data_IF_065311003193
#
_entry.id   IF_065311003193
#
_cell.length_a   1.000
_cell.length_b   1.000
_cell.length_c   1.000
_cell.angle_alpha   90.00
_cell.angle_beta   90.00
_cell.angle_gamma   90.00
#
_symmetry.space_group_name_H-M   'P 1'
#
loop_
_entity.id
_entity.type
_entity.pdbx_description
1 polymer ?
#
# COMPACT_ATOMS: atom_id res chain seq x y z
N UNK A 1 -27.27 -3.41 -2.25
CA UNK A 1 -25.89 -3.10 -3.28
C UNK A 1 -25.42 -2.00 -1.84
N UNK A 2 -24.36 -2.22 -1.54
CA UNK A 2 -23.72 -0.77 -0.18
C UNK A 2 -24.12 0.09 -1.24
N UNK A 3 -23.40 0.70 0.41
CA UNK A 3 -23.58 2.42 -0.34
C UNK A 3 -22.44 2.65 -0.46
N UNK A 4 -21.93 3.94 -0.93
CA UNK A 4 -20.59 4.29 -1.87
C UNK A 4 -19.47 4.38 -0.64
N UNK A 5 -20.59 4.67 0.68
CA UNK A 5 -19.37 5.07 1.46
C UNK A 5 -18.76 3.69 2.18
N UNK A 6 -19.43 2.85 1.57
CA UNK A 6 -19.12 1.03 2.33
C UNK A 6 -18.59 0.91 1.45
N UNK A 7 -18.90 1.04 -0.31
CA UNK A 7 -17.57 0.50 -1.48
C UNK A 7 -16.26 0.98 -1.31
N UNK A 8 -16.16 2.34 -0.71
CA UNK A 8 -15.10 3.02 -0.27
C UNK A 8 -14.01 2.84 0.18
N UNK A 9 -14.84 2.23 1.72
CA UNK A 9 -13.95 1.60 2.75
C UNK A 9 -13.49 0.12 2.35
N UNK A 10 -14.33 -0.73 1.54
CA UNK A 10 -13.93 -2.17 1.41
C UNK A 10 -12.42 -1.48 0.25
N UNK A 11 -12.83 -1.02 -0.93
CA UNK A 11 -11.86 -0.56 -2.07
C UNK A 11 -10.90 0.05 -1.27
N UNK A 12 -10.53 1.15 -0.34
CA UNK A 12 -9.68 1.13 0.58
C UNK A 12 -8.46 0.29 1.43
N UNK A 13 -9.47 -0.25 1.90
CA UNK A 13 -9.06 -2.00 2.54
C UNK A 13 -8.07 -2.26 1.74
N UNK A 14 -8.73 -3.27 0.31
CA UNK A 14 -8.49 -4.12 -0.72
C UNK A 14 -7.11 -3.30 -0.95
N UNK A 15 -7.22 -1.77 -1.63
CA UNK A 15 -6.26 -1.59 -2.07
C UNK A 15 -5.03 -1.14 -0.88
N UNK A 16 -5.34 -0.84 0.15
CA UNK A 16 -4.05 -0.26 0.63
C UNK A 16 -3.37 -1.24 1.43
N UNK A 17 -4.36 -2.51 2.27
CA UNK A 17 -4.05 -3.73 2.63
C UNK A 17 -3.55 -4.91 2.26
N UNK A 18 -4.54 -4.70 0.71
CA UNK A 18 -4.50 -6.20 0.19
C UNK A 18 -3.35 -5.88 -1.27
N UNK A 19 -2.88 -4.79 -1.41
CA UNK A 19 -2.49 -4.48 -2.88
C UNK A 19 -3.44 -4.81 -4.13
N UNK A 20 -4.84 -4.47 -3.93
CA UNK A 20 -5.76 -4.58 -4.93
C UNK A 20 -6.20 -6.20 -4.93
N UNK A 21 -7.73 -5.58 -5.41
CA UNK A 21 -8.25 -7.76 -5.79
C UNK A 21 -7.58 -8.32 -6.74
N UNK A 22 -8.07 -9.41 -6.44
CA UNK A 22 -7.85 -10.58 -7.57
C UNK A 22 -8.97 -10.70 -8.38
N UNK A 23 -9.36 -11.62 -9.34
CA UNK A 23 -10.89 -11.30 -10.13
C UNK A 23 -12.08 -12.15 -8.94
N UNK A 24 -12.96 -11.60 -8.88
CA UNK A 24 -14.03 -11.55 -8.15
C UNK A 24 -14.05 -11.64 -7.00
N UNK A 25 -13.04 -11.40 -6.40
CA UNK A 25 -12.60 -11.02 -5.36
C UNK A 25 -13.16 -9.32 -4.43
N UNK A 26 -13.06 -8.44 -5.11
CA UNK A 26 -14.18 -7.13 -4.43
C UNK A 26 -15.52 -7.46 -4.54
N UNK A 27 -16.02 -8.04 -5.83
CA UNK A 27 -17.67 -8.18 -5.71
C UNK A 27 -17.97 -9.11 -4.77
N UNK A 28 -17.62 -10.12 -3.83
CA UNK A 28 -17.51 -11.47 -2.91
C UNK A 28 -17.56 -10.53 -1.86
N UNK A 29 -16.66 -9.62 -1.75
CA UNK A 29 -16.39 -8.68 -0.16
C UNK A 29 -17.42 -7.53 -0.41
N UNK A 30 -17.79 -6.80 -1.50
CA UNK A 30 -19.23 -5.98 -1.26
C UNK A 30 -20.03 -6.87 -1.02
N UNK A 31 -20.35 -8.30 -1.59
CA UNK A 31 -21.89 -9.01 -1.30
C UNK A 31 -21.43 -9.17 0.54
N UNK A 32 -20.69 -9.74 0.79
CA UNK A 32 -20.62 -9.96 2.47
C UNK A 32 -20.24 -8.64 3.05
N UNK A 33 -19.69 -7.98 3.17
CA UNK A 33 -20.03 -6.60 3.94
C UNK A 33 -18.35 -5.72 4.49
N UNK A 34 -18.26 -4.94 5.17
CA UNK A 34 -17.01 -4.28 5.05
C UNK A 34 -16.22 -5.14 6.38
N UNK A 35 -17.24 -5.59 7.63
CA UNK A 35 -16.23 -6.77 8.70
C UNK A 35 -15.84 -7.87 8.29
N UNK A 36 -16.50 -8.37 7.03
CA UNK A 36 -15.52 -9.47 6.37
C UNK A 36 -14.37 -9.39 5.10
N UNK A 37 -14.61 -8.27 4.83
CA UNK A 37 -12.91 -7.48 4.37
C UNK A 37 -12.41 -7.00 5.48
N UNK A 38 -12.66 -6.72 6.62
CA UNK A 38 -11.33 -6.24 7.33
C UNK A 38 -10.69 -7.57 8.29
N UNK A 39 -11.89 -8.56 8.29
CA UNK A 39 -11.58 -9.30 8.91
C UNK A 39 -10.51 -10.29 7.72
N UNK A 40 -10.85 -10.77 6.15
CA UNK A 40 -9.42 -10.80 5.82
C UNK A 40 -7.97 -10.39 5.39
N UNK A 41 -7.86 -8.69 5.70
CA UNK A 41 -7.00 -8.27 5.09
C UNK A 41 -6.10 -7.83 6.82
N UNK A 42 -7.00 -7.85 7.76
CA UNK A 42 -6.33 -7.50 9.21
C UNK A 42 -6.03 -8.49 10.09
N UNK A 43 -6.81 -9.98 9.73
CA UNK A 43 -5.83 -10.84 10.76
C UNK A 43 -4.63 -10.84 10.25
N UNK A 44 -4.08 -11.47 11.07
CA UNK A 44 -2.85 -11.66 11.42
C UNK A 44 -3.08 -13.22 11.73
N UNK A 45 -2.35 -14.05 10.79
CA UNK A 45 -1.84 -15.45 10.43
C UNK A 45 -1.37 -15.89 11.74
N UNK A 46 -1.71 -16.65 12.34
CA UNK A 46 -1.24 -17.48 13.72
C UNK A 46 -0.16 -18.46 13.21
N UNK A 47 0.33 -18.34 11.68
CA UNK A 47 1.73 -19.27 11.32
C UNK A 47 2.33 -18.47 10.10
N UNK A 48 3.34 -17.83 10.57
CA UNK A 48 4.15 -17.47 9.23
C UNK A 48 5.23 -18.58 8.36
N UNK A 49 4.88 -19.29 7.65
CA UNK A 49 5.60 -20.52 7.42
C UNK A 49 7.27 -20.02 6.56
N UNK A 50 7.23 -18.92 6.04
CA UNK A 50 9.05 -18.11 6.21
C UNK A 50 9.28 -17.50 7.28
N UNK A 51 8.64 -16.39 8.04
CA UNK A 51 8.91 -15.63 9.48
C UNK A 51 9.31 -16.75 10.67
N UNK A 52 8.85 -17.44 10.68
CA UNK A 52 8.22 -18.66 11.93
C UNK A 52 10.19 -19.51 11.38
N UNK A 53 10.24 -19.62 10.65
CA UNK A 53 11.47 -20.52 10.20
C UNK A 53 12.78 -19.58 9.64
N UNK A 54 12.65 -18.23 10.26
CA UNK A 54 14.23 -17.02 10.36
C UNK A 54 14.77 -17.35 11.29
N UNK A 55 16.17 -17.34 11.42
CA UNK A 55 16.72 -17.17 12.99
C UNK A 55 17.00 -15.83 13.41
N UNK A 56 16.70 -16.17 14.89
CA UNK A 56 16.47 -14.44 15.72
C UNK A 56 17.76 -14.03 15.13
N UNK A 57 18.25 -12.37 14.86
CA UNK A 57 19.06 -11.26 14.36
C UNK A 57 20.00 -11.51 15.10
N UNK A 58 21.34 -12.10 15.21
CA UNK A 58 22.20 -11.61 16.61
C UNK A 58 22.80 -10.12 16.41
N UNK A 59 21.80 -9.67 17.61
CA UNK A 59 21.68 -7.81 18.07
C UNK A 59 22.85 -8.41 19.16
N UNK A 60 24.30 -7.76 19.46
CA UNK A 60 24.86 -7.56 20.72
C UNK A 60 25.12 -6.20 21.16
N UNK A 61 24.89 -6.22 23.14
CA UNK A 61 25.39 -4.77 23.16
C UNK A 61 26.68 -4.35 23.11
N UNK A 62 26.61 -3.02 23.13
CA UNK A 62 27.97 -2.43 22.90
C UNK A 62 28.67 -1.61 23.86
N UNK A 63 28.18 -1.78 25.09
CA UNK A 63 28.84 -1.09 26.73
C UNK A 63 28.56 0.39 26.88
N UNK A 64 29.42 1.16 27.96
CA UNK A 64 28.97 2.03 28.34
C UNK A 64 29.53 3.44 27.82
N UNK A 65 29.32 5.22 27.82
CA UNK A 65 29.96 6.04 27.00
C UNK A 65 31.08 6.11 28.20
N UNK A 66 32.66 6.85 27.71
CA UNK A 66 33.44 7.73 28.42
C UNK A 66 33.76 9.30 28.45
N UNK A 67 34.67 10.13 29.34
CA UNK A 67 34.66 11.42 29.52
C UNK A 67 34.90 12.21 28.80
N UNK A 68 34.70 14.01 28.35
CA UNK A 68 35.21 14.31 27.09
C UNK A 68 36.31 14.75 26.71
N UNK A 69 36.98 14.99 25.34
CA UNK A 69 38.66 14.97 25.14
C UNK A 69 39.34 13.25 26.16
N UNK A 70 38.90 12.62 26.84
CA UNK A 70 39.27 11.89 27.12
C UNK A 70 39.96 10.72 26.06
N UNK A 71 41.16 10.07 26.08
CA UNK A 71 41.64 9.02 25.28
C UNK A 71 40.48 7.56 24.79
N UNK A 72 39.26 7.33 25.69
CA UNK A 72 38.03 6.86 25.70
C UNK A 72 37.68 7.59 24.72
N UNK A 73 37.19 8.63 24.63
CA UNK A 73 36.17 9.59 23.67
C UNK A 73 36.12 8.44 22.38
N UNK A 74 37.07 8.35 21.78
CA UNK A 74 37.09 7.79 20.75
C UNK A 74 35.90 6.32 20.93
N UNK A 75 36.02 5.63 21.79
CA UNK A 75 35.12 4.56 22.50
C UNK A 75 33.62 5.25 22.71
N UNK A 76 33.85 5.96 23.18
CA UNK A 76 32.41 7.06 23.98
C UNK A 76 31.35 7.48 22.72
N UNK A 77 31.72 7.43 21.34
CA UNK A 77 31.60 7.50 20.03
C UNK A 77 29.62 7.99 20.60
N UNK A 78 29.18 6.74 21.32
CA UNK A 78 28.10 6.13 21.56
C UNK A 78 27.29 5.89 22.53
N UNK A 79 26.76 7.02 22.90
CA UNK A 79 25.59 8.15 23.92
C UNK A 79 25.63 7.79 25.24
N UNK A 80 25.02 8.48 26.05
CA UNK A 80 24.35 9.35 25.96
C UNK A 80 24.36 10.70 27.78
N UNK A 81 23.40 11.51 27.41
CA UNK A 81 23.54 12.20 28.87
C UNK A 81 21.84 11.71 29.57
N UNK A 82 21.61 12.07 30.64
CA UNK A 82 21.56 12.47 32.07
C UNK A 82 20.65 10.95 32.51
N UNK A 83 21.03 10.32 33.48
CA UNK A 83 20.60 8.52 33.51
C UNK A 83 21.68 7.33 32.84
N UNK A 84 22.44 6.65 33.73
CA UNK A 84 23.44 5.60 33.12
C UNK A 84 22.31 4.73 32.26
N UNK A 85 22.16 5.06 31.23
CA UNK A 85 21.45 4.07 29.82
C UNK A 85 22.78 3.53 29.56
N UNK A 86 22.17 1.96 28.90
CA UNK A 86 23.48 1.53 27.91
C UNK A 86 22.36 1.63 26.53
N UNK A 87 22.91 0.57 26.06
CA UNK A 87 22.20 0.73 24.30
C UNK A 87 20.72 -0.08 24.34
N UNK A 88 20.17 -0.85 25.00
CA UNK A 88 19.18 -1.34 25.30
C UNK A 88 18.37 -0.93 26.13
N UNK A 89 18.66 -0.10 27.38
CA UNK A 89 18.19 0.53 28.42
C UNK A 89 17.53 1.96 27.44
N UNK A 90 18.29 2.36 27.42
CA UNK A 90 18.05 3.82 26.46
C UNK A 90 16.80 3.44 25.18
N UNK A 91 17.24 2.43 24.24
CA UNK A 91 16.21 1.94 23.30
C UNK A 91 14.73 1.46 24.12
N UNK A 92 14.84 0.92 24.96
CA UNK A 92 13.50 0.66 25.85
C UNK A 92 12.81 1.60 26.52
N UNK A 93 13.68 2.86 26.75
CA UNK A 93 13.25 4.36 27.20
C UNK A 93 12.68 5.32 26.28
N UNK A 94 13.63 5.12 25.24
CA UNK A 94 12.43 5.75 23.82
C UNK A 94 11.60 5.34 23.28
N UNK A 95 11.68 3.93 23.21
CA UNK A 95 10.52 2.92 22.78
C UNK A 95 9.20 3.21 23.69
N UNK A 96 9.41 2.94 24.92
CA UNK A 96 8.02 3.20 25.76
C UNK A 96 7.45 4.58 25.78
N UNK A 97 7.98 5.64 25.46
CA UNK A 97 7.29 7.26 25.34
C UNK A 97 6.20 6.81 24.60
N UNK A 98 5.23 8.21 25.20
CA UNK A 98 4.08 8.13 24.40
C UNK A 98 4.33 8.76 23.51
N UNK A 99 5.18 9.76 23.07
CA UNK A 99 5.00 10.16 21.39
C UNK A 99 6.05 9.47 20.55
N UNK A 100 6.72 8.45 21.07
CA UNK A 100 6.95 7.48 20.30
C UNK A 100 6.01 6.80 19.35
N UNK A 101 4.49 6.22 20.52
CA UNK A 101 3.88 5.97 20.03
C UNK A 101 3.03 6.25 19.01
N UNK A 102 2.43 8.03 19.48
CA UNK A 102 1.89 8.71 18.29
C UNK A 102 3.02 8.83 17.29
N UNK A 103 4.13 8.88 17.10
CA UNK A 103 5.17 9.20 15.98
C UNK A 103 5.09 7.84 15.18
N UNK A 104 4.76 6.41 15.64
CA UNK A 104 4.31 5.62 15.12
C UNK A 104 2.75 5.54 14.02
N UNK A 105 2.20 5.82 15.10
CA UNK A 105 0.64 5.48 14.89
C UNK A 105 0.61 6.16 13.63
N UNK A 106 1.00 7.78 13.52
CA UNK A 106 1.12 9.05 12.73
C UNK A 106 2.25 8.84 11.27
N UNK A 107 3.26 7.68 11.38
CA UNK A 107 3.79 6.32 10.49
C UNK A 107 2.40 5.79 9.45
N UNK A 108 2.02 5.20 9.91
CA UNK A 108 1.18 4.03 10.24
C UNK A 108 -0.49 4.77 9.25
N UNK A 109 -0.85 5.88 9.84
CA UNK A 109 -1.46 6.83 9.16
C UNK A 109 -1.67 7.16 8.04
N UNK A 110 -0.16 7.67 7.68
CA UNK A 110 0.50 8.65 6.81
C UNK A 110 0.60 7.55 5.53
N UNK A 111 0.93 5.97 5.76
CA UNK A 111 0.83 5.35 5.16
C UNK A 111 -0.50 4.67 4.59
N UNK A 112 -1.20 4.58 5.27
CA UNK A 112 -2.75 3.84 4.98
C UNK A 112 -3.94 4.47 4.90
N UNK A 113 -4.16 5.71 5.67
CA UNK A 113 -5.05 6.36 5.54
C UNK A 113 -4.46 7.54 4.20
N UNK A 114 -3.80 8.42 4.66
CA UNK A 114 -3.85 9.86 3.92
C UNK A 114 -2.11 10.66 4.41
N UNK A 115 -1.44 10.63 2.97
CA UNK A 115 -0.81 11.52 3.14
C UNK A 115 -0.61 12.75 2.99
N UNK A 116 -1.76 13.80 3.10
CA UNK A 116 -1.86 14.91 3.13
C UNK A 116 -2.41 15.30 4.50
N UNK A 117 -3.38 14.63 4.89
CA UNK A 117 -4.47 15.15 6.07
C UNK A 117 -3.61 14.58 7.41
N UNK A 118 -3.52 15.19 8.25
CA UNK A 118 -2.95 14.76 9.68
C UNK A 118 -3.91 13.94 10.41
N UNK A 119 -3.26 13.14 11.01
CA UNK A 119 -4.05 12.11 12.07
C UNK A 119 -4.71 12.99 13.34
N UNK A 120 -5.95 12.98 13.40
CA UNK A 120 -6.74 13.98 14.22
C UNK A 120 -7.27 13.36 15.58
N UNK A 121 -8.02 12.20 15.39
CA UNK A 121 -7.91 11.19 16.30
C UNK A 121 -6.92 10.46 17.23
N UNK A 122 -6.49 11.58 18.28
CA UNK A 122 -5.32 10.90 19.01
C UNK A 122 -5.65 9.62 19.60
N UNK A 123 -6.67 9.18 19.31
CA UNK A 123 -6.99 7.96 20.67
C UNK A 123 -6.63 6.78 19.79
N UNK A 124 -6.49 6.65 18.38
CA UNK A 124 -5.43 6.08 17.93
C UNK A 124 -4.47 5.25 18.08
N UNK A 125 -3.71 6.56 18.94
CA UNK A 125 -2.27 5.75 19.84
C UNK A 125 -2.21 4.72 20.39
N UNK A 126 -3.64 4.98 21.38
CA UNK A 126 -4.22 4.23 22.42
C UNK A 126 -4.13 2.12 21.99
N UNK A 127 -4.60 2.10 20.44
CA UNK A 127 -4.12 0.69 20.02
C UNK A 127 -3.06 0.13 19.94
N UNK A 128 -1.36 1.57 19.86
CA UNK A 128 -0.03 0.42 20.02
C UNK A 128 0.65 1.23 21.54
N UNK A 129 -0.45 0.99 22.46
CA UNK A 129 0.31 1.22 23.93
C UNK A 129 0.97 0.19 24.21
N UNK A 130 0.81 -1.23 23.84
CA UNK A 130 1.30 -2.82 24.29
C UNK A 130 2.37 -2.62 23.12
N UNK A 131 2.78 -1.91 22.05
CA UNK A 131 3.86 -1.90 21.28
C UNK A 131 3.08 -3.24 20.03
N UNK A 132 2.21 -3.58 20.18
CA UNK A 132 1.56 -4.06 19.22
C UNK A 132 1.09 -3.53 17.93
N UNK A 133 1.86 -3.58 16.72
CA UNK A 133 1.57 -3.38 15.64
C UNK A 133 0.36 -3.89 14.95
N UNK A 134 -0.07 -4.94 15.27
CA UNK A 134 -1.25 -5.62 14.21
C UNK A 134 -2.03 -5.18 15.09
N UNK A 135 -2.45 -4.71 16.30
CA UNK A 135 -3.63 -4.33 16.96
C UNK A 135 -3.96 -2.94 16.34
N UNK A 136 -2.66 -2.27 16.14
CA UNK A 136 -2.59 -0.48 15.79
C UNK A 136 -2.28 -0.93 14.00
N UNK A 137 -2.88 -1.64 13.47
CA UNK A 137 -2.98 -1.77 11.67
C UNK A 137 -4.83 -2.27 11.39
N UNK A 138 -4.89 -3.26 13.30
CA UNK A 138 -6.09 -3.35 12.64
C UNK A 138 -7.24 -2.02 13.36
N UNK A 139 -7.13 -1.38 14.26
CA UNK A 139 -7.77 -0.22 14.49
C UNK A 139 -7.37 0.74 13.47
N UNK A 140 -6.14 0.96 12.67
CA UNK A 140 -6.22 2.03 11.57
C UNK A 140 -7.20 1.29 10.07
N UNK A 141 -6.89 -0.01 10.15
CA UNK A 141 -7.54 -0.36 9.15
C UNK A 141 -9.54 -0.56 9.27
N UNK A 142 -9.76 -0.60 10.34
CA UNK A 142 -11.14 -0.36 10.62
C UNK A 142 -11.75 1.21 11.16
N UNK A 143 -10.70 2.04 10.97
CA UNK A 143 -11.27 3.61 11.20
C UNK A 143 -11.97 3.96 10.16
N UNK A 144 -13.06 4.70 10.91
CA UNK A 144 -14.04 5.58 9.64
C UNK A 144 -13.36 6.65 8.49
N UNK A 145 -11.94 6.82 8.85
CA UNK A 145 -11.28 8.05 7.55
C UNK A 145 -11.45 7.03 6.48
N UNK A 146 -11.76 5.96 6.24
CA UNK A 146 -11.58 4.80 5.39
C UNK A 146 -12.61 5.71 4.48
N UNK A 147 -13.73 6.23 5.05
CA UNK A 147 -15.25 6.68 4.48
C UNK A 147 -14.71 7.86 3.38
N UNK A 148 -13.89 8.58 4.18
CA UNK A 148 -13.68 10.14 3.81
C UNK A 148 -13.16 10.22 2.42
N UNK A 149 -13.98 10.61 1.44
CA UNK A 149 -13.26 10.99 0.15
C UNK A 149 -11.70 12.07 -0.30
N UNK A 150 -11.28 12.79 1.13
CA UNK A 150 -10.41 13.67 1.17
C UNK A 150 -9.03 12.98 1.32
N UNK A 151 -9.46 11.65 1.89
CA UNK A 151 -8.00 10.94 2.19
C UNK A 151 -7.91 10.13 1.08
N UNK A 152 -8.11 10.54 -0.19
CA UNK A 152 -7.27 9.72 -1.08
C UNK A 152 -6.03 9.24 -1.20
N UNK A 153 -5.24 8.65 -1.68
CA UNK A 153 -3.89 8.48 -2.27
C UNK A 153 -3.28 7.88 -3.40
N UNK A 154 -2.54 8.34 -3.85
CA UNK A 154 -1.88 8.30 -5.39
C UNK A 154 -1.19 6.93 -5.01
N UNK A 155 -1.71 5.59 -5.66
CA UNK A 155 -0.53 5.03 -5.81
C UNK A 155 1.00 5.09 -6.19
N UNK A 156 2.18 4.37 -5.53
CA UNK A 156 2.95 4.45 -6.23
C UNK A 156 3.53 3.43 -7.16
N UNK A 157 4.37 3.45 -7.69
CA UNK A 157 4.58 2.48 -9.29
C UNK A 157 4.43 0.89 -8.73
N UNK A 158 5.22 0.69 -7.71
CA UNK A 158 5.29 -1.14 -7.35
C UNK A 158 3.77 -1.43 -6.77
N UNK A 159 2.96 -0.31 -6.02
CA UNK A 159 1.80 -0.52 -5.81
C UNK A 159 0.50 -0.58 -6.77
N UNK A 160 0.70 0.11 -7.87
CA UNK A 160 0.02 -0.06 -8.73
C UNK A 160 0.38 -0.56 -9.77
N UNK A 161 1.64 -1.70 -9.46
CA UNK A 161 2.24 -2.78 -10.24
C UNK A 161 1.59 -3.90 -9.86
N UNK A 162 1.84 -4.18 -8.63
CA UNK A 162 1.50 -5.47 -8.18
C UNK A 162 -0.43 -5.77 -7.56
N UNK A 163 -0.98 -4.23 -7.74
CA UNK A 163 -2.77 -4.60 -8.38
C UNK A 163 -2.95 -5.19 -9.65
N UNK A 164 -2.51 -4.52 -10.67
CA UNK A 164 -2.52 -4.86 -11.54
C UNK A 164 -2.49 -6.15 -11.84
N UNK A 165 -0.96 -6.83 -11.71
CA UNK A 165 -0.32 -7.91 -11.66
C UNK A 165 -1.66 -8.97 -10.96
N UNK A 166 -2.35 -8.92 -9.55
CA UNK A 166 -3.28 -9.01 -8.95
C UNK A 166 -4.54 -9.07 -10.00
N UNK A 167 -5.16 -8.14 -10.39
CA UNK A 167 -6.18 -8.18 -11.39
C UNK A 167 -6.27 -8.93 -12.57
N UNK A 168 -5.19 -8.83 -12.99
CA UNK A 168 -4.57 -9.46 -14.38
C UNK A 168 -4.24 -11.01 -14.33
N UNK A 169 -4.29 -11.64 -12.81
CA UNK A 169 -3.90 -13.07 -12.57
C UNK A 169 -1.98 -13.08 -13.62
N UNK A 170 -1.37 -12.02 -13.25
CA UNK A 170 -0.13 -12.28 -13.85
C UNK A 170 0.51 -12.73 -12.55
N UNK A 171 1.68 -13.81 -12.63
CA UNK A 171 2.44 -14.05 -11.82
C UNK A 171 4.02 -13.13 -12.71
N UNK A 172 4.58 -12.68 -11.76
CA UNK A 172 5.66 -11.63 -11.98
C UNK A 172 6.93 -12.70 -12.92
N UNK A 173 7.23 -13.51 -11.85
CA UNK A 173 8.32 -15.18 -12.12
C UNK A 173 7.95 -15.86 -13.35
N UNK A 174 6.61 -15.61 -13.81
CA UNK A 174 6.20 -16.45 -15.13
C UNK A 174 5.96 -15.39 -16.38
N UNK A 175 5.83 -14.27 -16.22
CA UNK A 175 5.75 -13.27 -17.23
C UNK A 175 7.15 -13.82 -18.28
N UNK A 176 6.53 -13.66 -19.79
CA UNK A 176 7.36 -13.73 -20.63
C UNK A 176 8.99 -12.87 -20.64
N UNK A 177 9.19 -12.19 -20.16
CA UNK A 177 9.82 -11.22 -20.23
C UNK A 177 10.15 -10.73 -18.87
N UNK A 178 10.77 -10.99 -17.44
CA UNK A 178 10.73 -10.43 -16.20
C UNK A 178 11.70 -8.64 -16.11
N UNK A 179 12.65 -8.68 -17.36
CA UNK A 179 13.74 -7.47 -17.43
C UNK A 179 12.31 -6.71 -17.57
N UNK A 180 11.43 -6.54 -19.03
CA UNK A 180 10.22 -5.65 -18.95
C UNK A 180 9.74 -4.72 -17.85
N UNK A 181 9.46 -5.53 -16.73
CA UNK A 181 8.96 -5.07 -15.41
C UNK A 181 9.96 -4.48 -14.52
N UNK A 182 10.92 -4.85 -14.58
CA UNK A 182 12.07 -4.29 -13.85
C UNK A 182 12.61 -2.93 -14.83
N UNK A 183 12.44 -2.98 -15.90
CA UNK A 183 12.69 -1.68 -16.72
C UNK A 183 11.60 -0.32 -16.46
N UNK A 184 10.45 -1.03 -16.13
CA UNK A 184 9.35 -0.22 -16.79
C UNK A 184 8.98 0.56 -15.24
N UNK A 185 9.51 -0.29 -14.17
CA UNK A 185 9.39 -0.12 -12.19
C UNK A 185 10.51 0.86 -12.01
N UNK A 186 11.84 0.81 -13.02
CA UNK A 186 12.83 2.00 -13.34
C UNK A 186 12.44 2.99 -13.96
N UNK A 187 11.89 3.33 -15.21
CA UNK A 187 10.97 4.39 -16.01
C UNK A 187 9.96 5.08 -14.60
N UNK A 188 9.28 4.11 -14.05
CA UNK A 188 8.40 4.50 -13.05
C UNK A 188 9.35 5.84 -11.89
N UNK A 189 10.17 5.25 -12.04
CA UNK A 189 11.31 5.99 -10.89
C UNK A 189 10.98 5.22 -9.00
N UNK A 190 10.72 4.11 -9.62
CA UNK A 190 10.60 3.07 -8.25
C UNK A 190 10.70 1.55 -8.36
N UNK A 191 12.06 1.38 -8.12
CA UNK A 191 12.67 -0.01 -8.20
C UNK A 191 12.86 -0.42 -6.93
N UNK A 192 12.01 -1.89 -6.50
CA UNK A 192 12.40 -2.72 -5.46
C UNK A 192 13.76 -2.39 -4.56
N UNK A 193 14.35 -2.43 -3.35
CA UNK A 193 15.36 -2.06 -2.97
C UNK A 193 16.48 -1.39 -3.59
N UNK A 194 15.92 -0.46 -4.15
CA UNK A 194 16.68 0.41 -4.67
C UNK A 194 16.30 2.11 -4.46
N UNK A 195 15.75 2.59 -3.13
CA UNK A 195 15.99 3.90 -3.09
C UNK A 195 16.49 5.07 -3.53
N UNK A 196 15.99 5.96 -3.82
CA UNK A 196 17.19 7.19 -4.38
C UNK A 196 18.02 7.85 -3.41
N UNK A 197 17.78 7.64 -2.02
CA UNK A 197 18.42 7.81 -1.09
C UNK A 197 17.70 7.48 0.44
N UNK A 198 19.08 7.35 1.84
CA UNK A 198 18.37 7.20 3.18
C UNK A 198 16.69 7.84 3.59
N UNK A 199 16.43 8.69 2.50
CA UNK A 199 15.20 8.88 2.56
C UNK A 199 13.98 8.39 2.23
N UNK A 200 14.25 7.53 1.46
CA UNK A 200 13.42 6.34 0.33
C UNK A 200 12.84 6.82 -1.00
N UNK A 201 11.57 6.85 -1.13
CA UNK A 201 10.90 6.85 -1.90
C UNK A 201 9.89 8.40 -1.96
N UNK A 202 9.61 8.82 -2.53
CA UNK A 202 8.41 10.47 -2.89
C UNK A 202 7.42 9.65 -2.40
N UNK A 203 6.43 10.11 -2.14
CA UNK A 203 4.92 9.83 -2.13
C UNK A 203 4.09 10.62 -2.68
N UNK A 204 2.76 9.94 -2.82
CA UNK A 204 1.58 10.89 -3.48
C UNK A 204 2.06 11.57 -4.79
N UNK A 205 1.34 13.00 -5.37
CA UNK A 205 1.46 13.17 -6.34
C UNK A 205 2.84 13.56 -6.59
N UNK A 206 4.07 13.56 -6.18
CA UNK A 206 5.05 13.19 -6.76
C UNK A 206 5.14 12.11 -7.95
N UNK A 207 4.30 10.85 -7.56
CA UNK A 207 4.33 10.06 -9.12
C UNK A 207 3.66 10.71 -10.00
N UNK A 208 3.03 11.44 -10.11
CA UNK A 208 2.10 12.26 -10.99
C UNK A 208 2.81 12.90 -12.04
N UNK A 209 3.24 12.88 -13.20
CA UNK A 209 3.87 13.41 -14.19
C UNK A 209 3.49 13.17 -15.62
N UNK A 210 3.22 14.07 -16.34
CA UNK A 210 3.23 13.69 -17.97
C UNK A 210 4.25 11.90 -18.75
N UNK A 211 5.24 11.74 -17.98
CA UNK A 211 6.48 11.14 -18.00
C UNK A 211 6.02 9.37 -17.35
N UNK A 212 5.82 9.63 -16.07
CA UNK A 212 5.09 8.70 -15.07
C UNK A 212 3.32 8.12 -16.23
N UNK A 213 2.66 9.33 -16.62
CA UNK A 213 1.70 9.06 -17.26
C UNK A 213 2.30 7.67 -18.62
N UNK A 214 2.69 8.28 -19.46
CA UNK A 214 3.56 7.68 -20.26
C UNK A 214 3.78 6.23 -20.39
N UNK A 215 4.78 6.41 -19.43
CA UNK A 215 5.40 4.69 -18.87
C UNK A 215 4.29 4.09 -18.27
N UNK A 216 3.43 3.97 -17.81
CA UNK A 216 2.27 3.91 -16.75
C UNK A 216 1.50 2.80 -18.48
N UNK A 217 0.97 3.74 -19.51
CA UNK A 217 0.42 3.07 -20.40
C UNK A 217 1.51 2.13 -21.37
N UNK A 218 2.85 2.23 -21.42
CA UNK A 218 4.09 1.57 -22.32
C UNK A 218 3.39 -0.03 -20.99
N UNK A 219 3.37 0.59 -19.74
CA UNK A 219 3.42 -0.75 -19.14
C UNK A 219 2.31 -1.62 -19.24
N UNK A 220 1.27 -0.80 -18.63
CA UNK A 220 0.26 -1.84 -18.48
C UNK A 220 -0.49 -2.06 -20.11
N UNK A 221 0.31 -1.71 -21.37
CA UNK A 221 0.21 -2.21 -22.72
C UNK A 221 0.24 -3.73 -22.54
N UNK A 222 1.90 -3.46 -21.89
CA UNK A 222 2.65 -5.08 -21.85
C UNK A 222 2.01 -6.07 -20.87
N UNK A 223 1.01 -5.67 -19.66
CA UNK A 223 0.58 -6.45 -18.98
C UNK A 223 -0.82 -6.93 -19.38
N UNK A 224 -1.15 -6.02 -20.07
CA UNK A 224 -2.30 -6.15 -20.81
C UNK A 224 -2.55 -7.41 -21.66
N UNK A 225 -1.17 -7.49 -22.67
CA UNK A 225 -0.99 -8.64 -23.61
C UNK A 225 -1.19 -10.08 -22.93
N UNK A 226 -0.26 -10.43 -21.29
CA UNK A 226 -0.27 -11.47 -20.80
C UNK A 226 -1.52 -12.01 -20.03
N UNK A 227 -2.68 -11.18 -20.09
CA UNK A 227 -3.72 -10.98 -18.79
C UNK A 227 -4.56 -11.98 -19.32
N UNK A 228 -5.57 -12.30 -17.90
CA UNK A 228 -6.73 -12.98 -18.32
C UNK A 228 -7.90 -11.82 -18.33
N UNK A 229 -8.27 -11.62 -19.52
CA UNK A 229 -9.02 -11.03 -19.66
C UNK A 229 -10.70 -11.67 -19.27
N UNK A 230 -10.63 -13.04 -19.66
CA UNK A 230 -12.13 -13.53 -18.65
C UNK A 230 -13.31 -12.82 -17.94
N UNK A 231 -12.57 -12.16 -17.03
CA UNK A 231 -13.48 -11.59 -16.46
C UNK A 231 -13.82 -10.21 -16.85
N UNK A 232 -14.19 -9.91 -17.75
CA UNK A 232 -14.27 -8.41 -19.21
C UNK A 232 -14.85 -9.22 -20.03
N UNK A 233 -14.33 -10.13 -20.76
CA UNK A 233 -14.24 -10.62 -22.21
C UNK A 233 -15.93 -11.24 -22.08
N UNK A 234 -16.23 -12.29 -20.86
CA UNK A 234 -17.28 -13.03 -20.56
C UNK A 234 -18.45 -11.96 -20.34
N UNK A 235 -18.10 -10.73 -19.92
CA UNK A 235 -19.81 -9.79 -19.75
C UNK A 235 -20.46 -9.27 -20.82
N UNK A 236 -21.32 -9.36 -21.14
CA UNK A 236 -22.62 -8.26 -22.30
C UNK A 236 -21.83 -7.23 -22.35
N UNK A 237 -21.06 -6.51 -23.63
CA UNK A 237 -21.04 -5.25 -23.85
C UNK A 237 -21.68 -3.97 -22.86
N UNK A 238 -22.83 -3.83 -22.73
CA UNK A 238 -23.41 -3.30 -21.72
C UNK A 238 -23.21 -3.04 -20.36
N UNK A 239 -22.51 -4.52 -19.59
CA UNK A 239 -22.10 -5.00 -18.14
C UNK A 239 -20.94 -4.85 -17.88
N UNK A 240 -19.89 -4.26 -18.75
CA UNK A 240 -18.25 -4.32 -18.88
C UNK A 240 -17.81 -3.30 -17.96
N UNK A 241 -18.69 -2.27 -18.09
CA UNK A 241 -17.84 -0.78 -17.13
C UNK A 241 -17.72 -0.73 -15.79
N UNK A 242 -19.51 -1.65 -15.95
CA UNK A 242 -19.59 -1.75 -13.98
C UNK A 242 -18.92 -2.79 -13.32
N UNK A 243 -18.53 -4.31 -14.45
CA UNK A 243 -17.61 -5.11 -14.64
C UNK A 243 -16.50 -4.38 -14.03
N UNK A 244 -15.65 -3.61 -15.32
CA UNK A 244 -14.40 -2.95 -14.45
C UNK A 244 -14.32 -2.46 -13.58
N UNK A 245 -15.17 -1.93 -12.89
CA UNK A 245 -15.33 -1.17 -11.57
C UNK A 245 -14.97 -2.35 -10.53
N UNK A 246 -15.78 -3.84 -10.77
CA UNK A 246 -15.69 -3.91 -9.54
C UNK A 246 -14.54 -5.34 -9.57
N UNK A 247 -14.09 -5.99 -11.24
CA UNK A 247 -12.59 -6.21 -11.11
C UNK A 247 -11.80 -5.67 -10.56
N UNK A 248 -11.24 -4.47 -11.11
CA UNK A 248 -10.25 -3.48 -10.56
C UNK A 248 -10.18 -3.15 -8.94
N UNK A 249 -11.82 -2.98 -8.30
CA UNK A 249 -11.76 -2.65 -6.85
C UNK A 249 -11.74 -0.87 -6.95
N UNK A 250 -12.73 -0.46 -7.84
CA UNK A 250 -12.66 1.22 -8.20
C UNK A 250 -14.57 1.69 -7.32
N UNK A 251 -14.24 2.46 -6.75
CA UNK A 251 -15.49 3.00 -6.22
C UNK A 251 -16.81 3.36 -7.16
N UNK A 252 -16.08 4.46 -7.67
CA UNK A 252 -17.00 4.74 -9.13
C UNK A 252 -16.26 5.44 -10.11
N UNK A 253 -16.83 5.43 -11.63
CA UNK A 253 -16.01 5.95 -12.37
C UNK A 253 -16.11 7.46 -12.96
N UNK A 254 -15.35 8.32 -12.92
CA UNK A 254 -16.50 9.52 -13.29
C UNK A 254 -16.44 9.74 -14.17
N UNK A 255 -17.50 10.35 -14.85
CA UNK A 255 -18.24 10.95 -16.05
C UNK A 255 -17.06 10.85 -17.27
N UNK A 256 -16.01 11.52 -17.06
CA UNK A 256 -15.15 11.43 -18.26
C UNK A 256 -14.46 10.21 -18.30
N UNK A 257 -14.28 9.23 -17.47
CA UNK A 257 -13.35 8.27 -17.63
C UNK A 257 -14.55 7.37 -18.12
N UNK A 258 -16.11 7.22 -17.97
CA UNK A 258 -16.93 6.32 -18.16
C UNK A 258 -17.04 6.78 -19.75
N UNK A 259 -17.22 8.12 -20.39
CA UNK A 259 -17.05 8.55 -21.87
C UNK A 259 -15.85 7.67 -22.52
N UNK A 260 -14.48 7.52 -21.99
CA UNK A 260 -13.86 7.01 -22.36
C UNK A 260 -13.95 5.82 -22.85
N UNK A 261 -14.02 5.24 -21.62
CA UNK A 261 -14.30 3.28 -21.69
C UNK A 261 -15.72 3.39 -22.61
N UNK A 262 -16.45 3.75 -22.52
CA UNK A 262 -17.52 3.44 -23.27
C UNK A 262 -17.02 3.32 -24.75
N UNK A 263 -16.24 4.45 -25.58
CA UNK A 263 -15.93 4.11 -26.59
C UNK A 263 -15.29 2.63 -27.10
N UNK A 264 -14.34 2.16 -25.74
CA UNK A 264 -13.21 1.20 -25.79
C UNK A 264 -14.59 -0.12 -25.66
N UNK A 265 -16.05 -0.43 -25.56
CA UNK A 265 -16.78 -1.22 -24.85
C UNK A 265 -17.06 -2.58 -25.11
N UNK A 266 -16.33 -2.57 -26.75
CA UNK A 266 -16.13 -3.82 -27.68
C UNK A 266 -14.89 -4.44 -27.15
N UNK A 267 -13.90 -3.98 -26.74
CA UNK A 267 -12.47 -4.22 -26.79
C UNK A 267 -11.95 -4.39 -25.60
N UNK A 268 -12.26 -6.00 -24.90
CA UNK A 268 -11.76 -5.87 -23.37
C UNK A 268 -10.52 -5.77 -23.34
N UNK A 269 -9.60 -5.51 -24.13
CA UNK A 269 -7.58 -5.58 -23.87
C UNK A 269 -7.55 -3.85 -23.95
N UNK A 270 -7.98 -2.82 -24.64
CA UNK A 270 -8.33 -1.44 -24.99
C UNK A 270 -9.11 -1.30 -23.21
N UNK A 271 -10.05 -1.79 -22.57
CA UNK A 271 -11.23 -1.22 -21.37
C UNK A 271 -10.07 -1.63 -20.26
N UNK A 272 -9.22 -2.84 -20.73
CA UNK A 272 -8.71 -2.92 -19.29
C UNK A 272 -7.48 -2.05 -19.07
N UNK A 273 -6.52 -1.62 -20.26
CA UNK A 273 -5.82 -0.35 -20.62
C UNK A 273 -6.24 0.63 -20.09
N UNK A 274 -7.42 1.19 -20.47
CA UNK A 274 -7.90 2.61 -20.19
C UNK A 274 -8.25 2.89 -18.71
N UNK A 275 -8.40 1.51 -17.84
CA UNK A 275 -8.80 1.34 -17.03
C UNK A 275 -8.00 1.67 -15.71
N UNK A 276 -6.74 0.60 -15.82
CA UNK A 276 -5.58 0.97 -15.36
C UNK A 276 -4.89 2.14 -15.49
N UNK A 277 -5.16 2.83 -16.17
CA UNK A 277 -4.26 4.11 -16.20
C UNK A 277 -5.10 5.08 -16.03
N UNK A 278 -6.37 5.01 -15.88
CA UNK A 278 -7.28 5.83 -15.30
C UNK A 278 -7.17 6.57 -13.83
N UNK A 279 -7.49 7.92 -13.65
CA UNK A 279 -7.35 8.11 -12.03
C UNK A 279 -7.94 7.49 -11.04
N UNK A 280 -9.17 7.16 -11.06
CA UNK A 280 -9.44 6.26 -10.33
C UNK A 280 -9.07 5.09 -9.78
N UNK A 281 -8.04 4.69 -10.81
CA UNK A 281 -7.21 3.27 -10.43
C UNK A 281 -5.83 3.90 -9.94
N UNK A 282 -4.95 5.27 -10.56
CA UNK A 282 -3.92 5.42 -9.96
C UNK A 282 -4.12 6.07 -8.92
N UNK A 283 -5.58 6.71 -8.63
CA UNK A 283 -5.46 7.81 -6.98
C UNK A 283 -6.44 6.59 -6.32
N UNK A 284 -5.84 6.05 -5.73
CA UNK A 284 -6.87 4.84 -4.36
C UNK A 284 -8.24 6.00 -3.82
N UNK A 285 -9.47 6.23 -4.41
CA UNK A 285 -10.23 7.01 -4.37
C UNK A 285 -10.93 6.29 -2.60
#
# INVERSE_FOLDING_TARGET
>A
MPTLAERRRIARLVHRFGFGPRPGEFTTLLAEGFDKAAEKYLSVASQDAFADNQDEPLVRDQGKRPAPNSPDVVAYATVGTQGSFDASSLSDFLVSRNDCALFITERIWYRFISSMNPLTDTSLSSSFASRDIAALINAVGRHSALENPENSMVKSPIDWFISAARALSITPSNFSNPNTIRNNLNLLGELPFFPPNVGGWPADQAWLSTSSAQYRIQFATQLVKEADLSPISSLAPKARIDGLADWLGIVEWSSRTKMALTGAINDPARLALLALCSPEYVVSA
#
